data_IF_147599997923
#
_entry.id   IF_147599997923
#
_cell.length_a   1.000
_cell.length_b   1.000
_cell.length_c   1.000
_cell.angle_alpha   90.00
_cell.angle_beta   90.00
_cell.angle_gamma   90.00
#
_symmetry.space_group_name_H-M   'P 1'
#
loop_
_entity.id
_entity.type
_entity.pdbx_description
1 polymer ?
#
# COMPACT_ATOMS: atom_id res chain seq x y z
N UNK A 1 -29.87 -1.51 39.74
CA UNK A 1 -30.22 -0.92 38.35
C UNK A 1 -29.07 -0.93 37.11
N UNK A 2 -28.77 -2.27 36.18
CA UNK A 2 -27.74 -2.33 35.40
C UNK A 2 -28.42 -1.97 33.88
N UNK A 3 -27.86 -1.06 33.80
CA UNK A 3 -28.34 0.00 32.15
C UNK A 3 -27.68 -0.89 31.10
N UNK A 4 -28.53 -2.00 30.58
CA UNK A 4 -28.07 -2.40 29.19
C UNK A 4 -27.58 -1.47 27.97
N UNK A 5 -26.20 -1.39 27.63
CA UNK A 5 -26.33 -1.20 26.16
C UNK A 5 -25.83 -1.95 25.34
N UNK A 6 -26.91 -2.75 24.51
CA UNK A 6 -26.62 -3.36 23.66
C UNK A 6 -27.38 -2.89 22.61
N UNK A 7 -26.65 -2.17 21.64
CA UNK A 7 -26.95 -1.49 20.28
C UNK A 7 -25.81 -2.12 19.29
N UNK A 8 -26.36 -3.32 18.95
CA UNK A 8 -25.63 -3.79 17.52
C UNK A 8 -27.04 -3.16 16.82
N UNK A 9 -26.22 -1.86 15.75
CA UNK A 9 -26.94 -1.48 14.97
C UNK A 9 -26.48 -1.66 13.52
N UNK A 10 -27.30 -2.05 12.86
CA UNK A 10 -27.18 -3.05 11.34
C UNK A 10 -26.97 -1.53 10.64
N UNK A 11 -25.71 -1.76 9.83
CA UNK A 11 -25.22 -0.32 8.69
C UNK A 11 -26.44 -0.06 7.73
N UNK A 12 -27.43 -0.98 7.44
CA UNK A 12 -28.02 -0.49 6.74
C UNK A 12 -29.51 0.46 6.11
N UNK A 13 -29.85 0.42 7.57
CA UNK A 13 -31.14 1.64 7.98
C UNK A 13 -30.71 3.10 8.28
N UNK A 14 -29.21 3.43 8.69
CA UNK A 14 -28.97 4.51 8.61
C UNK A 14 -28.21 5.74 7.50
N UNK A 15 -28.71 5.16 6.24
CA UNK A 15 -27.87 5.87 5.20
C UNK A 15 -29.18 6.59 4.56
N UNK A 16 -30.53 6.30 4.53
CA UNK A 16 -31.82 6.84 3.58
C UNK A 16 -32.02 7.45 4.82
N UNK A 17 -31.09 8.90 5.19
CA UNK A 17 -31.36 10.26 5.80
C UNK A 17 -31.81 10.87 4.60
N UNK A 18 -33.17 11.89 4.33
CA UNK A 18 -33.23 12.72 3.88
C UNK A 18 -32.66 13.93 3.39
N UNK A 19 -32.48 14.47 1.67
CA UNK A 19 -31.31 15.72 1.93
C UNK A 19 -32.05 16.64 3.10
N UNK A 20 -30.80 17.55 3.58
CA UNK A 20 -31.34 18.71 4.06
C UNK A 20 -32.41 20.07 3.59
N UNK A 21 -32.99 20.64 3.89
CA UNK A 21 -34.04 21.36 3.44
C UNK A 21 -33.54 22.10 2.30
N UNK A 22 -31.85 22.48 2.44
CA UNK A 22 -31.72 22.95 0.87
C UNK A 22 -31.31 22.48 -0.44
N UNK A 23 -31.59 20.66 0.11
CA UNK A 23 -31.50 19.76 -1.28
C UNK A 23 -29.45 19.38 -0.67
N UNK A 24 -28.95 19.42 0.17
CA UNK A 24 -27.94 18.96 0.31
C UNK A 24 -27.52 17.21 0.96
N UNK A 25 -27.07 16.84 0.26
CA UNK A 25 -27.06 15.06 0.97
C UNK A 25 -26.24 15.19 1.85
N UNK A 26 -26.46 14.27 2.85
CA UNK A 26 -25.46 14.61 3.97
C UNK A 26 -24.22 13.40 3.29
N UNK A 27 -22.97 14.41 3.99
CA UNK A 27 -21.55 13.81 4.49
C UNK A 27 -21.46 12.72 5.65
N UNK A 28 -20.86 12.34 5.56
CA UNK A 28 -20.33 11.20 6.64
C UNK A 28 -18.95 10.71 6.67
N UNK A 29 -17.74 10.80 7.71
CA UNK A 29 -16.78 10.67 8.23
C UNK A 29 -16.71 8.70 7.95
N UNK A 30 -15.83 8.58 6.97
CA UNK A 30 -15.46 7.30 6.38
C UNK A 30 -13.88 6.92 6.74
N UNK A 31 -13.58 5.58 6.95
CA UNK A 31 -12.41 4.88 6.49
C UNK A 31 -12.55 4.50 5.09
N UNK A 32 -11.55 4.45 4.45
CA UNK A 32 -11.20 3.84 3.25
C UNK A 32 -10.14 3.64 2.73
N UNK A 33 -10.23 2.42 2.81
CA UNK A 33 -8.95 1.30 2.57
C UNK A 33 -8.48 1.18 0.53
N UNK A 34 -7.32 1.35 0.25
CA UNK A 34 -7.12 1.99 -1.05
C UNK A 34 -5.74 0.89 -1.43
N UNK A 35 -5.81 0.60 -2.51
CA UNK A 35 -4.23 -0.37 -3.15
C UNK A 35 -4.03 0.74 -4.35
N UNK A 36 -2.80 1.04 -4.59
CA UNK A 36 -2.02 0.95 -5.73
C UNK A 36 -0.71 1.35 -6.28
N UNK A 37 -0.43 0.57 -7.62
CA UNK A 37 0.92 0.96 -8.14
C UNK A 37 1.39 2.15 -8.00
N UNK A 38 3.01 2.68 -7.06
CA UNK A 38 3.18 4.26 -6.95
C UNK A 38 3.65 4.61 -8.32
N UNK A 39 4.12 3.78 -9.41
CA UNK A 39 5.41 4.32 -10.19
C UNK A 39 4.27 5.46 -10.99
N UNK A 40 5.08 7.01 -11.41
CA UNK A 40 4.53 8.18 -12.39
C UNK A 40 4.15 8.92 -11.35
N UNK A 41 3.54 8.59 -9.86
CA UNK A 41 3.24 9.36 -8.69
C UNK A 41 4.63 9.94 -7.83
N UNK A 42 4.54 11.32 -7.58
CA UNK A 42 5.17 12.27 -7.04
C UNK A 42 4.63 11.90 -5.52
N UNK A 43 4.42 10.63 -5.13
CA UNK A 43 4.31 10.11 -3.58
C UNK A 43 2.35 10.41 -3.34
N UNK A 44 2.24 9.77 -2.42
CA UNK A 44 0.54 9.53 -1.98
C UNK A 44 -0.05 11.40 -1.59
N UNK A 45 0.71 11.87 -0.92
CA UNK A 45 0.09 13.17 -0.76
C UNK A 45 -0.06 14.14 -1.01
N UNK A 46 -1.70 14.89 -1.33
CA UNK A 46 -1.28 16.04 -2.50
C UNK A 46 -0.18 17.14 -2.11
N UNK A 47 0.54 17.38 -3.35
CA UNK A 47 1.23 18.57 -3.38
C UNK A 47 0.92 19.37 -4.35
N UNK A 48 1.12 20.56 -4.57
CA UNK A 48 0.97 21.73 -5.94
C UNK A 48 2.08 20.66 -6.85
N UNK A 49 1.28 21.06 -8.44
CA UNK A 49 1.57 21.29 -9.53
C UNK A 49 2.25 19.78 -9.91
N UNK A 50 1.61 18.91 -8.55
CA UNK A 50 2.62 17.10 -8.86
C UNK A 50 1.21 16.70 -8.93
N UNK A 51 1.48 14.85 -9.73
CA UNK A 51 0.48 13.86 -9.82
C UNK A 51 0.88 12.58 -8.44
N UNK A 52 -0.07 12.89 -7.87
CA UNK A 52 -0.27 12.26 -6.37
C UNK A 52 -1.67 11.61 -6.51
N UNK A 53 -1.51 10.40 -5.37
CA UNK A 53 -2.43 9.71 -5.66
C UNK A 53 -3.61 10.08 -4.88
N UNK A 54 -3.90 10.38 -3.92
CA UNK A 54 -4.98 11.97 -3.24
C UNK A 54 -5.49 12.37 -4.03
N UNK A 55 -4.47 13.09 -4.98
CA UNK A 55 -5.05 14.48 -5.92
C UNK A 55 -5.86 13.36 -7.23
N UNK A 56 -5.81 12.17 -7.42
CA UNK A 56 -6.43 11.34 -8.12
C UNK A 56 -7.55 10.76 -7.77
N UNK A 57 -7.41 10.46 -6.35
CA UNK A 57 -9.01 9.57 -5.36
C UNK A 57 -9.28 11.42 -5.38
N UNK A 58 -9.39 12.09 -4.84
CA UNK A 58 -9.95 13.34 -4.85
C UNK A 58 -11.02 13.86 -5.41
N UNK A 59 -10.07 13.94 -7.27
CA UNK A 59 -10.72 14.11 -8.10
C UNK A 59 -11.84 12.98 -8.66
N UNK A 60 -11.54 11.71 -8.24
CA UNK A 60 -12.34 10.91 -8.72
C UNK A 60 -13.84 10.47 -7.56
N UNK A 61 -13.80 11.06 -6.75
CA UNK A 61 -14.71 11.49 -5.15
C UNK A 61 -15.43 12.55 -6.12
N UNK A 62 -14.97 13.73 -6.44
CA UNK A 62 -15.57 14.41 -7.09
C UNK A 62 -16.43 14.45 -8.15
N UNK A 63 -15.70 13.50 -9.48
CA UNK A 63 -16.73 13.09 -10.54
C UNK A 63 -17.68 12.30 -10.31
N UNK A 64 -17.53 11.41 -9.17
CA UNK A 64 -18.72 9.97 -8.57
C UNK A 64 -20.24 10.42 -7.92
N UNK A 65 -19.39 12.06 -7.79
CA UNK A 65 -20.36 13.14 -7.37
C UNK A 65 -20.28 12.92 -5.12
N UNK A 66 -19.37 11.76 -4.79
CA UNK A 66 -19.05 12.23 -3.66
C UNK A 66 -18.72 13.28 -2.64
N UNK A 67 -17.95 14.32 -3.40
CA UNK A 67 -17.81 15.30 -2.83
C UNK A 67 -18.54 16.83 -3.94
N UNK A 68 -19.16 17.09 -3.18
CA UNK A 68 -19.80 18.64 -3.68
C UNK A 68 -18.83 19.82 -4.47
N UNK A 69 -18.74 21.07 -5.09
CA UNK A 69 -18.06 21.56 -5.50
C UNK A 69 -17.86 22.61 -4.71
N UNK A 70 -18.79 23.02 -3.63
CA UNK A 70 -18.33 23.77 -2.46
C UNK A 70 -16.83 23.35 -1.94
N UNK A 71 -16.62 22.24 -1.91
CA UNK A 71 -16.18 21.35 -1.14
C UNK A 71 -14.89 20.52 -1.91
N UNK A 72 -14.89 20.73 -3.18
CA UNK A 72 -13.57 20.42 -4.31
C UNK A 72 -12.89 21.24 -4.43
N UNK A 73 -12.35 22.53 -3.83
CA UNK A 73 -11.33 23.65 -3.67
C UNK A 73 -10.33 22.91 -3.39
N UNK A 74 -10.23 22.52 -2.01
CA UNK A 74 -9.23 21.85 -1.22
C UNK A 74 -9.36 20.31 -0.22
N UNK A 75 -8.55 19.47 -0.20
CA UNK A 75 -8.87 18.29 0.72
C UNK A 75 -9.12 18.36 2.10
N UNK A 76 -8.98 19.67 2.66
CA UNK A 76 -9.12 19.75 3.86
C UNK A 76 -10.68 20.21 4.38
N UNK A 77 -10.95 20.54 3.04
CA UNK A 77 -12.31 20.85 3.35
C UNK A 77 -13.54 19.62 3.44
N UNK A 78 -13.03 18.31 3.05
CA UNK A 78 -13.37 17.41 3.35
C UNK A 78 -12.52 16.12 4.52
N UNK A 79 -11.84 17.12 4.97
CA UNK A 79 -10.92 16.73 6.65
C UNK A 79 -10.14 15.41 5.97
N UNK A 80 -9.80 15.19 4.83
CA UNK A 80 -8.79 13.85 4.33
C UNK A 80 -7.69 14.08 5.13
N UNK A 81 -7.39 13.09 5.21
CA UNK A 81 -6.47 12.37 6.14
C UNK A 81 -5.83 10.57 5.84
N UNK A 82 -4.50 10.25 6.54
CA UNK A 82 -4.06 9.01 6.03
C UNK A 82 -3.12 8.23 7.18
N UNK A 83 -2.97 7.18 6.94
CA UNK A 83 -2.24 6.10 8.01
C UNK A 83 -0.42 6.26 7.63
N UNK A 84 -0.19 6.31 6.26
CA UNK A 84 1.08 6.62 6.15
C UNK A 84 1.58 7.51 4.84
N UNK A 85 2.24 8.13 4.66
CA UNK A 85 2.28 8.91 3.30
C UNK A 85 3.39 7.55 3.00
N UNK A 86 3.21 7.95 1.63
CA UNK A 86 4.32 7.42 0.82
C UNK A 86 5.39 8.63 -0.17
N UNK A 87 6.62 7.65 -0.47
CA UNK A 87 7.28 8.58 -1.57
C UNK A 87 6.77 8.15 -3.18
N UNK A 88 7.84 9.03 -3.73
CA UNK A 88 7.45 9.05 -5.18
C UNK A 88 7.87 7.85 -5.26
N UNK A 89 7.10 7.13 -6.23
CA UNK A 89 6.97 5.92 -7.19
C UNK A 89 6.73 4.22 -6.20
N UNK A 90 6.65 5.12 -4.97
CA UNK A 90 6.29 3.98 -3.71
C UNK A 90 4.70 3.31 -3.94
N UNK A 91 4.47 2.00 -3.93
CA UNK A 91 3.49 1.22 -4.13
C UNK A 91 2.67 1.04 -2.49
N UNK A 92 1.38 1.10 -2.52
CA UNK A 92 0.94 0.44 -1.27
C UNK A 92 -0.25 -0.82 -1.59
N UNK A 93 -0.19 -1.99 -1.27
CA UNK A 93 -1.34 -2.80 -1.30
C UNK A 93 -2.23 -2.57 -0.74
N UNK A 94 -1.99 -1.60 0.83
CA UNK A 94 -3.23 -1.52 1.93
C UNK A 94 -2.96 -0.09 2.57
N UNK A 95 -3.65 1.22 2.35
CA UNK A 95 -2.95 2.33 3.12
C UNK A 95 -4.71 2.64 2.96
N UNK A 96 -4.83 3.36 4.84
CA UNK A 96 -5.73 3.92 4.74
C UNK A 96 -6.28 5.20 4.92
N UNK A 97 -7.26 5.86 4.47
CA UNK A 97 -7.49 7.31 4.18
C UNK A 97 -8.48 7.40 4.65
N UNK A 98 -8.80 8.08 5.47
CA UNK A 98 -9.99 8.98 5.67
C UNK A 98 -10.86 10.16 5.66
N UNK A 99 -11.63 10.58 5.38
CA UNK A 99 -12.53 11.89 4.61
C UNK A 99 -13.99 11.95 4.98
N UNK A 100 -14.54 12.74 4.65
CA UNK A 100 -16.00 12.99 4.49
C UNK A 100 -16.70 12.71 3.47
N UNK A 101 -17.46 12.00 3.47
CA UNK A 101 -18.08 11.55 1.74
C UNK A 101 -19.70 11.78 1.97
N UNK A 102 -19.86 12.13 1.04
CA UNK A 102 -21.18 11.23 0.23
C UNK A 102 -21.83 10.33 0.02
N UNK A 103 -22.47 9.45 1.00
CA UNK A 103 -22.22 8.04 0.47
C UNK A 103 -23.40 7.54 -0.44
N UNK A 104 -24.80 8.16 -0.33
CA UNK A 104 -25.20 7.73 -1.83
C UNK A 104 -25.59 9.02 -2.39
N UNK A 105 -24.64 9.14 -3.36
CA UNK A 105 -24.86 9.90 -4.75
C UNK A 105 -25.75 9.96 -5.48
N UNK A 106 -26.76 10.89 -6.41
CA UNK A 106 -27.97 10.38 -6.68
C UNK A 106 -27.67 9.77 -8.29
N UNK A 107 -26.23 9.80 -8.84
CA UNK A 107 -25.45 9.09 -9.94
C UNK A 107 -25.99 7.66 -9.55
N UNK A 108 -25.46 7.13 -8.59
CA UNK A 108 -25.74 5.63 -8.26
C UNK A 108 -26.80 4.97 -8.57
N UNK A 109 -28.06 5.61 -7.45
CA UNK A 109 -29.38 5.60 -8.02
C UNK A 109 -30.00 5.56 -9.36
N UNK A 110 -29.44 5.99 -10.41
CA UNK A 110 -30.00 5.95 -11.49
C UNK A 110 -29.30 4.78 -12.44
N UNK A 111 -28.48 4.46 -12.01
CA UNK A 111 -27.52 3.54 -12.47
C UNK A 111 -28.31 1.77 -12.62
N UNK A 112 -28.51 1.74 -11.58
CA UNK A 112 -28.99 0.12 -10.96
C UNK A 112 -30.13 -0.66 -10.98
N UNK A 113 -30.87 -0.54 -12.90
CA UNK A 113 -31.88 -0.82 -13.18
C UNK A 113 -31.03 -2.25 -13.87
N UNK A 114 -29.95 -2.34 -14.21
CA UNK A 114 -29.60 -3.92 -14.90
C UNK A 114 -28.86 -4.41 -13.87
N UNK A 115 -29.29 -5.88 -13.80
CA UNK A 115 -28.56 -7.15 -12.74
C UNK A 115 -27.13 -7.40 -13.49
N UNK A 116 -26.24 -6.58 -12.76
CA UNK A 116 -24.92 -7.13 -13.15
C UNK A 116 -23.90 -7.68 -12.33
N UNK A 117 -23.43 -8.62 -12.77
CA UNK A 117 -22.53 -9.46 -12.05
C UNK A 117 -21.70 -8.77 -11.05
N UNK A 118 -21.36 -9.43 -10.08
CA UNK A 118 -20.29 -8.74 -8.86
C UNK A 118 -19.01 -9.31 -9.65
N UNK A 119 -18.32 -8.22 -9.37
CA UNK A 119 -17.02 -8.28 -9.36
C UNK A 119 -16.25 -9.91 -8.24
N UNK A 120 -15.54 -10.55 -8.53
CA UNK A 120 -15.14 -12.17 -8.26
C UNK A 120 -14.10 -11.82 -6.60
N UNK A 121 -13.33 -10.65 -7.26
CA UNK A 121 -12.42 -10.11 -5.97
C UNK A 121 -13.64 -9.42 -4.92
N UNK A 122 -14.66 -8.89 -4.87
CA UNK A 122 -15.42 -7.93 -4.08
C UNK A 122 -16.09 -8.91 -3.31
N UNK A 123 -16.92 -10.07 -3.93
CA UNK A 123 -16.81 -11.46 -3.67
C UNK A 123 -16.19 -11.84 -2.59
N UNK A 124 -14.72 -12.48 -2.97
CA UNK A 124 -14.08 -12.89 -1.62
C UNK A 124 -13.59 -12.01 -0.85
N UNK A 125 -13.91 -10.52 -0.83
CA UNK A 125 -13.50 -9.69 0.22
C UNK A 125 -14.44 -9.42 1.28
N UNK A 126 -15.50 -9.70 1.29
CA UNK A 126 -16.84 -9.46 1.62
C UNK A 126 -16.95 -10.91 2.35
N UNK A 127 -16.99 -11.21 3.77
CA UNK A 127 -17.58 -12.24 4.36
C UNK A 127 -19.22 -12.03 4.53
N UNK A 128 -20.04 -13.36 3.98
CA UNK A 128 -21.35 -12.99 4.06
C UNK A 128 -21.88 -11.96 5.22
N UNK A 129 -21.64 -12.32 6.38
CA UNK A 129 -21.96 -11.46 7.55
C UNK A 129 -22.05 -9.62 7.79
N UNK A 130 -21.24 -9.73 6.61
CA UNK A 130 -20.80 -7.95 6.46
C UNK A 130 -21.50 -7.63 4.99
N UNK A 131 -22.15 -8.48 3.58
CA UNK A 131 -22.95 -8.52 2.73
C UNK A 131 -23.78 -7.19 2.67
N UNK A 132 -24.70 -6.66 3.91
CA UNK A 132 -25.64 -6.08 3.74
C UNK A 132 -25.59 -4.88 4.57
N UNK A 133 -23.78 -4.73 4.63
CA UNK A 133 -23.41 -3.09 5.20
C UNK A 133 -22.71 -3.03 4.09
N UNK A 134 -22.07 -3.49 3.43
CA UNK A 134 -21.57 -3.10 1.81
C UNK A 134 -21.65 -1.72 1.25
N UNK A 135 -20.59 -0.72 1.13
CA UNK A 135 -20.48 0.14 0.08
C UNK A 135 -20.21 -0.24 -1.09
N UNK A 136 -20.52 -1.40 -1.26
CA UNK A 136 -19.65 -1.97 -3.00
C UNK A 136 -20.26 -1.49 -3.75
N UNK A 137 -22.02 -1.06 -4.42
CA UNK A 137 -21.84 -0.04 -5.50
C UNK A 137 -21.54 1.34 -5.21
N UNK A 138 -21.25 2.05 -4.06
CA UNK A 138 -20.31 3.35 -4.14
C UNK A 138 -18.94 2.82 -4.73
N UNK A 139 -17.91 1.94 -3.66
CA UNK A 139 -17.10 1.90 -3.93
C UNK A 139 -17.10 1.18 -5.69
N UNK A 140 -17.66 0.71 -6.33
CA UNK A 140 -17.24 0.03 -7.57
C UNK A 140 -18.09 1.60 -8.90
N UNK A 141 -18.69 2.27 -8.73
CA UNK A 141 -18.55 3.46 -9.01
C UNK A 141 -17.70 4.40 -8.82
N UNK A 142 -16.85 4.76 -7.84
CA UNK A 142 -15.78 5.49 -7.26
C UNK A 142 -14.58 4.62 -8.51
N UNK A 143 -14.41 3.77 -8.26
CA UNK A 143 -13.47 2.69 -8.93
C UNK A 143 -13.75 3.10 -10.63
N UNK A 144 -14.76 3.21 -11.39
CA UNK A 144 -14.76 3.74 -12.73
C UNK A 144 -15.18 4.88 -13.11
N UNK A 145 -14.45 6.10 -12.04
CA UNK A 145 -13.48 7.31 -12.23
C UNK A 145 -11.52 7.02 -11.63
N UNK A 146 -11.53 6.04 -11.34
CA UNK A 146 -9.80 5.82 -10.99
C UNK A 146 -9.23 4.64 -12.18
N UNK A 147 -7.64 4.90 -12.72
CA UNK A 147 -6.87 4.08 -13.28
C UNK A 147 -6.71 2.96 -13.07
N UNK A 148 -6.98 2.08 -13.85
CA UNK A 148 -6.75 0.26 -13.23
C UNK A 148 -5.60 0.16 -11.95
N UNK A 149 -4.61 0.91 -12.06
CA UNK A 149 -3.33 0.52 -10.67
C UNK A 149 -3.90 1.59 -10.26
N UNK A 150 -4.79 2.10 -9.44
CA UNK A 150 -5.61 2.43 -8.38
C UNK A 150 -6.53 2.35 -7.64
N UNK A 151 -7.16 1.45 -6.95
CA UNK A 151 -8.43 0.91 -6.49
C UNK A 151 -8.77 1.40 -4.81
N UNK A 152 -10.05 1.99 -4.33
CA UNK A 152 -10.80 1.27 -3.13
C UNK A 152 -10.94 -0.12 -3.40
N UNK A 153 -10.58 -0.49 -2.38
CA UNK A 153 -10.92 -1.62 -1.56
C UNK A 153 -12.03 -1.67 -1.10
N UNK A 154 -12.75 -0.54 0.26
CA UNK A 154 -13.29 -0.67 1.05
C UNK A 154 -13.52 0.43 1.86
N UNK A 155 -15.16 0.53 2.08
CA UNK A 155 -15.22 1.65 2.78
C UNK A 155 -16.39 1.54 4.00
N UNK A 156 -15.62 2.25 4.99
CA UNK A 156 -16.51 1.95 6.28
C UNK A 156 -16.83 3.25 7.04
N UNK A 157 -17.82 3.67 7.43
CA UNK A 157 -18.37 4.97 8.47
C UNK A 157 -17.48 4.38 9.64
N UNK A 158 -17.32 5.82 10.38
CA UNK A 158 -16.05 5.63 11.65
C UNK A 158 -16.73 7.28 12.13
N UNK A 159 -16.47 7.32 13.67
CA UNK A 159 -16.27 8.36 14.19
C UNK A 159 -15.90 9.49 14.05
N UNK A 160 -16.66 10.73 13.91
CA UNK A 160 -16.04 11.68 13.83
C UNK A 160 -14.69 12.45 14.42
N UNK A 161 -14.06 11.96 15.65
CA UNK A 161 -13.33 11.95 15.63
C UNK A 161 -11.90 10.53 14.88
N UNK A 162 -11.93 9.80 14.30
CA UNK A 162 -11.17 8.88 13.96
C UNK A 162 -10.25 9.67 12.64
N UNK A 163 -9.10 9.56 13.50
CA UNK A 163 -7.88 9.42 12.66
C UNK A 163 -6.40 8.54 12.20
N UNK A 164 -6.89 8.04 10.91
CA UNK A 164 -5.71 6.73 10.89
C UNK A 164 -4.29 7.52 11.06
N UNK A 165 -4.14 8.06 11.17
CA UNK A 165 -2.42 8.28 11.36
C UNK A 165 -2.07 7.88 13.11
N UNK A 166 -2.94 8.79 13.85
CA UNK A 166 -2.83 8.85 15.46
C UNK A 166 -3.23 7.14 15.96
N UNK A 167 -4.58 6.50 15.48
CA UNK A 167 -4.96 5.17 15.50
C UNK A 167 -4.28 4.19 15.08
N UNK A 168 -3.24 4.76 14.27
CA UNK A 168 -2.44 3.79 13.64
C UNK A 168 -1.38 3.04 14.63
N UNK A 169 -0.80 2.05 14.75
CA UNK A 169 -0.16 1.02 16.05
C UNK A 169 1.17 0.94 15.44
N UNK A 170 1.15 0.10 13.78
CA UNK A 170 2.08 -0.22 13.28
C UNK A 170 2.02 -0.09 11.63
N UNK A 171 2.82 -0.34 10.90
CA UNK A 171 2.65 -0.67 9.55
C UNK A 171 3.57 -1.26 9.32
N UNK A 172 3.12 -2.41 8.06
CA UNK A 172 4.05 -3.41 7.19
C UNK A 172 4.51 -3.18 6.50
N UNK A 173 5.73 -2.67 5.92
CA UNK A 173 6.37 -2.56 4.32
C UNK A 173 6.69 -3.89 3.98
N UNK A 174 6.88 -4.23 2.74
CA UNK A 174 7.06 -5.27 1.67
C UNK A 174 7.87 -5.58 0.60
N UNK A 175 9.24 -5.32 0.43
CA UNK A 175 10.37 -4.77 -0.52
C UNK A 175 10.42 -5.85 -1.01
N UNK A 176 9.92 -5.81 -2.25
CA UNK A 176 10.51 -7.03 -3.38
C UNK A 176 11.50 -6.96 -4.27
N UNK A 177 12.56 -7.41 -4.10
CA UNK A 177 14.05 -6.92 -4.10
C UNK A 177 14.74 -8.54 -5.36
N UNK A 178 15.27 -7.43 -6.57
CA UNK A 178 15.95 -9.01 -7.16
C UNK A 178 16.83 -9.52 -6.69
N UNK A 179 17.08 -10.70 -6.67
CA UNK A 179 18.21 -12.10 -5.82
C UNK A 179 19.33 -11.60 -5.91
N UNK A 180 19.94 -10.67 -7.25
CA UNK A 180 21.01 -10.66 -7.32
C UNK A 180 21.72 -9.27 -6.84
N UNK A 181 21.20 -8.55 -6.10
CA UNK A 181 21.25 -7.70 -5.08
C UNK A 181 22.28 -8.59 -3.47
N UNK A 182 21.83 -9.38 -3.31
CA UNK A 182 22.60 -10.42 -2.56
C UNK A 182 24.01 -10.86 -3.24
N UNK A 183 24.47 -10.46 -3.90
CA UNK A 183 25.69 -11.35 -4.73
C UNK A 183 26.90 -10.59 -3.49
N UNK A 184 27.54 -11.28 -3.41
CA UNK A 184 28.75 -10.28 -2.51
C UNK A 184 29.65 -9.20 -3.46
N UNK A 185 30.13 -8.44 -2.71
CA UNK A 185 30.24 -7.09 -3.39
C UNK A 185 31.87 -7.89 -4.73
N UNK A 186 32.03 -7.11 -6.15
CA UNK A 186 32.90 -7.25 -6.73
C UNK A 186 33.86 -7.38 -6.10
N UNK A 187 35.11 -8.47 -6.52
CA UNK A 187 36.47 -8.42 -5.37
C UNK A 187 37.27 -7.03 -5.83
N UNK A 188 37.71 -6.57 -5.31
CA UNK A 188 38.70 -5.48 -5.64
C UNK A 188 37.76 -4.00 -5.09
N UNK A 189 36.14 -3.95 -5.59
CA UNK A 189 35.86 -2.93 -5.05
C UNK A 189 35.57 -2.12 -3.39
N UNK A 190 35.72 -1.30 -3.60
CA UNK A 190 35.39 -0.04 -2.16
C UNK A 190 34.99 -0.87 -0.76
N UNK A 191 33.67 -1.42 -1.19
CA UNK A 191 32.90 -2.58 -0.36
C UNK A 191 33.81 -3.92 -0.09
N UNK A 192 33.77 -4.33 -1.11
CA UNK A 192 34.69 -5.74 -0.86
C UNK A 192 35.32 -5.62 -0.09
N UNK A 193 36.75 -4.47 -0.03
CA UNK A 193 37.51 -4.32 0.88
C UNK A 193 37.57 -4.17 2.24
N UNK A 194 36.31 -2.94 2.83
CA UNK A 194 35.81 -2.94 3.41
C UNK A 194 35.47 -4.13 4.40
N UNK A 195 34.42 -4.68 3.77
CA UNK A 195 33.92 -6.09 4.45
C UNK A 195 35.17 -7.22 4.66
N UNK A 196 35.78 -7.53 3.84
CA UNK A 196 37.04 -8.71 4.08
C UNK A 196 37.88 -7.93 5.09
N UNK A 197 37.82 -6.78 5.22
CA UNK A 197 38.92 -5.87 6.64
C UNK A 197 37.78 -6.31 7.83
N UNK A 198 36.79 -6.40 7.58
CA UNK A 198 36.10 -6.20 8.70
C UNK A 198 35.53 -8.18 9.17
N UNK A 199 35.56 -8.28 8.53
CA UNK A 199 35.58 -9.94 8.39
C UNK A 199 36.73 -10.64 9.27
N UNK A 200 38.08 -10.02 8.79
CA UNK A 200 39.47 -10.41 9.55
C UNK A 200 39.42 -10.24 10.91
N UNK A 201 39.06 -9.01 11.06
CA UNK A 201 38.85 -8.47 12.79
C UNK A 201 37.95 -9.11 13.40
N UNK A 202 36.80 -9.59 13.02
CA UNK A 202 36.20 -10.97 14.03
C UNK A 202 36.71 -11.86 13.89
N UNK A 203 37.05 -12.85 13.01
CA UNK A 203 37.79 -13.68 13.22
C UNK A 203 39.13 -13.79 14.47
N UNK A 204 39.65 -12.61 13.94
CA UNK A 204 40.66 -12.24 15.20
C UNK A 204 39.65 -12.24 17.13
N UNK A 205 38.70 -12.18 16.86
CA UNK A 205 37.84 -11.69 18.04
C UNK A 205 37.12 -13.37 18.63
N UNK A 206 36.80 -14.23 17.60
CA UNK A 206 35.99 -15.03 17.93
C UNK A 206 36.69 -16.80 17.26
N UNK A 207 36.82 -17.62 17.59
CA UNK A 207 37.79 -19.02 17.62
C UNK A 207 36.08 -19.44 16.60
N UNK A 208 35.31 -19.33 15.70
CA UNK A 208 34.15 -19.50 15.27
C UNK A 208 34.72 -20.47 13.61
N UNK A 209 34.52 -21.31 13.40
CA UNK A 209 35.04 -21.80 12.18
C UNK A 209 34.19 -20.80 11.16
N UNK A 210 34.87 -20.76 9.74
CA UNK A 210 34.63 -19.91 8.70
C UNK A 210 33.52 -20.38 7.44
N UNK A 211 32.07 -19.93 8.25
CA UNK A 211 31.14 -20.21 7.33
C UNK A 211 31.02 -20.42 5.86
N UNK A 212 31.59 -21.88 4.73
CA UNK A 212 31.53 -21.13 3.83
C UNK A 212 30.00 -20.71 3.19
N UNK A 213 31.00 -19.53 1.93
CA UNK A 213 30.13 -19.04 1.85
C UNK A 213 30.05 -19.52 0.19
N UNK A 214 28.89 -20.01 0.24
CA UNK A 214 28.77 -21.20 -1.37
C UNK A 214 28.40 -19.81 -2.35
N UNK A 215 28.26 -18.43 -2.20
CA UNK A 215 28.30 -17.69 -3.50
C UNK A 215 29.69 -16.23 -3.44
N UNK A 216 31.08 -17.09 -2.69
CA UNK A 216 32.06 -16.45 -2.69
C UNK A 216 32.55 -17.39 -4.19
N UNK A 217 31.87 -18.50 -4.26
CA UNK A 217 32.44 -18.84 -5.91
C UNK A 217 32.04 -18.58 -6.81
N UNK A 218 30.94 -17.14 -6.67
CA UNK A 218 30.48 -17.07 -7.84
C UNK A 218 31.00 -16.03 -8.76
N UNK A 219 32.04 -15.18 -8.52
CA UNK A 219 32.75 -14.35 -8.94
C UNK A 219 34.15 -15.31 -9.19
N UNK A 220 34.39 -16.64 -8.76
CA UNK A 220 35.23 -17.27 -9.74
C UNK A 220 34.66 -17.80 -10.51
N UNK A 221 33.49 -18.61 -10.89
CA UNK A 221 32.89 -18.52 -12.24
C UNK A 221 32.14 -18.13 -12.99
N UNK A 222 32.06 -16.73 -12.63
CA UNK A 222 31.87 -15.60 -13.57
C UNK A 222 33.00 -14.43 -13.36
N UNK A 223 34.57 -14.89 -13.49
CA UNK A 223 35.44 -14.08 -13.70
C UNK A 223 35.21 -13.36 -15.03
N UNK A 224 34.63 -13.92 -16.15
CA UNK A 224 34.97 -13.27 -17.32
C UNK A 224 33.72 -11.71 -16.92
N UNK A 225 33.17 -11.61 -15.87
CA UNK A 225 32.18 -10.40 -15.98
C UNK A 225 33.50 -9.38 -15.48
N UNK A 226 34.49 -9.86 -14.26
CA UNK A 226 35.32 -8.77 -14.03
C UNK A 226 35.99 -8.12 -15.05
N UNK A 227 35.55 -8.19 -16.52
CA UNK A 227 36.20 -7.69 -17.34
C UNK A 227 35.25 -6.46 -17.89
N UNK A 228 35.93 -5.43 -18.40
CA UNK A 228 35.46 -3.84 -18.96
C UNK A 228 34.07 -3.68 -19.47
N UNK A 229 33.72 -4.80 -20.27
CA UNK A 229 32.43 -4.72 -21.18
C UNK A 229 31.84 -4.78 -20.16
N UNK A 230 30.69 -3.19 -20.06
CA UNK A 230 29.73 -2.78 -19.26
C UNK A 230 28.61 -3.04 -18.83
N UNK A 231 27.61 -3.55 -19.69
CA UNK A 231 26.07 -3.08 -19.48
C UNK A 231 25.39 -4.35 -19.62
N UNK A 232 25.47 -5.02 -20.96
CA UNK A 232 24.43 -6.00 -21.07
C UNK A 232 24.60 -7.23 -20.94
N UNK A 233 25.87 -7.71 -21.03
CA UNK A 233 26.06 -9.09 -20.64
C UNK A 233 26.30 -9.51 -19.12
N UNK A 234 26.57 -8.50 -18.45
CA UNK A 234 26.59 -8.46 -16.92
C UNK A 234 24.69 -7.94 -16.58
N UNK A 235 23.97 -7.53 -16.90
CA UNK A 235 22.53 -7.74 -17.07
C UNK A 235 22.04 -8.82 -16.92
N UNK A 236 22.23 -9.73 -17.71
CA UNK A 236 21.49 -10.83 -18.16
C UNK A 236 22.04 -11.39 -17.13
N UNK A 237 23.48 -11.84 -17.14
CA UNK A 237 24.12 -12.77 -15.94
C UNK A 237 23.67 -12.48 -14.55
N UNK A 238 23.56 -10.91 -14.08
CA UNK A 238 22.66 -10.68 -13.02
C UNK A 238 21.50 -11.40 -12.93
N UNK A 239 20.79 -11.31 -14.36
CA UNK A 239 19.43 -12.00 -13.93
C UNK A 239 18.86 -13.17 -13.48
N UNK A 240 20.09 -14.02 -14.26
CA UNK A 240 20.13 -15.21 -14.27
C UNK A 240 19.96 -16.12 -12.97
N UNK A 241 20.70 -14.92 -12.02
CA UNK A 241 21.46 -15.39 -10.72
C UNK A 241 19.93 -15.80 -9.44
N UNK A 242 20.57 -16.97 -9.14
CA UNK A 242 19.28 -17.41 -8.22
C UNK A 242 19.60 -17.67 -6.76
N UNK A 243 19.47 -16.72 -5.46
CA UNK A 243 19.97 -16.63 -4.39
C UNK A 243 19.59 -17.78 -3.95
N UNK A 244 21.01 -18.72 -3.35
CA UNK A 244 20.87 -19.82 -3.00
C UNK A 244 19.61 -20.03 -1.72
N UNK A 245 19.25 -21.20 -0.65
CA UNK A 245 18.45 -21.54 0.15
C UNK A 245 19.30 -21.51 1.40
N UNK A 246 20.64 -21.95 1.15
CA UNK A 246 21.43 -21.53 2.36
C UNK A 246 21.96 -19.80 2.69
N UNK A 247 21.63 -18.82 1.43
CA UNK A 247 21.84 -17.62 1.61
C UNK A 247 20.52 -16.92 2.36
N UNK A 248 19.78 -17.36 1.82
CA UNK A 248 18.16 -17.10 2.00
C UNK A 248 18.11 -17.67 3.75
N UNK A 249 18.41 -18.80 3.97
CA UNK A 249 18.11 -18.74 5.92
C UNK A 249 19.16 -17.90 6.32
N UNK A 250 20.26 -17.90 5.99
CA UNK A 250 21.59 -16.26 6.65
C UNK A 250 20.97 -15.43 6.75
N UNK A 251 20.60 -14.65 5.57
CA UNK A 251 19.74 -13.93 5.77
C UNK A 251 18.61 -13.37 6.66
N UNK A 252 17.17 -14.16 6.54
CA UNK A 252 16.85 -14.47 7.10
C UNK A 252 16.55 -14.56 9.03
N UNK A 253 17.67 -15.32 8.94
CA UNK A 253 18.76 -15.68 10.31
C UNK A 253 19.16 -13.93 10.98
N UNK A 254 19.72 -13.37 10.01
CA UNK A 254 20.53 -12.01 10.84
C UNK A 254 18.98 -11.05 10.73
N UNK A 255 17.96 -11.02 9.78
CA UNK A 255 16.98 -10.31 10.10
C UNK A 255 16.34 -10.59 11.08
N UNK A 256 16.08 -11.67 11.68
CA UNK A 256 15.39 -11.92 12.68
C UNK A 256 15.64 -11.27 14.19
N UNK A 257 17.33 -10.71 14.25
CA UNK A 257 17.72 -10.22 15.04
C UNK A 257 17.25 -8.90 15.76
N UNK A 258 17.05 -8.29 13.87
CA UNK A 258 16.21 -7.09 14.51
C UNK A 258 14.64 -6.80 14.30
N UNK A 259 14.03 -8.13 14.31
CA UNK A 259 12.21 -7.82 14.91
C UNK A 259 12.08 -7.47 16.40
N UNK A 260 11.47 -5.99 16.14
CA UNK A 260 11.56 -5.75 17.75
C UNK A 260 10.09 -6.40 18.39
N UNK A 261 10.53 -6.49 19.63
CA UNK A 261 9.73 -7.53 20.63
C UNK A 261 8.23 -6.35 20.23
#
# INVERSE_FOLDING_TARGET
METKRKREGEAGEYDREEPAADGRLPKRKVAMLIGYYGRGYQGSQINPNSKTIEGTLFNAFIKAGCITKDNSSHPTKVGLQRAARTDANVSACCNLISLKLILNPTQINQAHDQQEESDPLHKSLIHDKYSHTSYYPLIKHINNFLPSHLRVWEIIRVQKSFNPRSFCDSRVYEYSLPTWLFLPPKPGSPLHLRLSKLAKEQQKKSQTPQDDDPEANWWKLHSDLLEKDFKSSQAEKRKSYRISQLMINRIKSVLAQFKGS
#
